data_IF_931861787041
#
_entry.id   IF_931861787041
#
_cell.length_a   1.000
_cell.length_b   1.000
_cell.length_c   1.000
_cell.angle_alpha   90.00
_cell.angle_beta   90.00
_cell.angle_gamma   90.00
#
_symmetry.space_group_name_H-M   'P 1'
#
loop_
_entity.id
_entity.type
_entity.pdbx_description
1 polymer ?
#
# COMPACT_ATOMS: atom_id res chain seq x y z
N UNK A 1 -52.78 -80.53 -13.21
CA UNK A 1 -52.77 -79.13 -13.79
C UNK A 1 -52.38 -77.97 -12.72
N UNK A 2 -51.41 -77.57 -12.82
CA UNK A 2 -51.03 -76.37 -11.80
C UNK A 2 -49.61 -75.70 -12.37
N UNK A 3 -49.86 -74.15 -12.60
CA UNK A 3 -50.09 -73.38 -13.86
C UNK A 3 -48.14 -72.88 -13.89
N UNK A 4 -47.59 -72.94 -14.82
CA UNK A 4 -47.75 -71.39 -15.15
C UNK A 4 -46.88 -70.19 -14.05
N UNK A 5 -45.79 -69.57 -14.35
CA UNK A 5 -45.62 -68.58 -14.60
C UNK A 5 -43.77 -67.76 -14.14
N UNK A 6 -43.82 -67.20 -15.02
CA UNK A 6 -42.95 -66.35 -15.50
C UNK A 6 -41.47 -66.14 -14.41
N UNK A 7 -40.18 -65.95 -14.75
CA UNK A 7 -39.24 -65.00 -14.76
C UNK A 7 -38.43 -64.49 -15.48
N UNK A 8 -38.09 -63.72 -16.48
CA UNK A 8 -36.67 -63.11 -17.19
C UNK A 8 -35.76 -62.54 -15.93
N UNK A 9 -34.75 -62.43 -16.01
CA UNK A 9 -33.75 -61.23 -15.99
C UNK A 9 -32.43 -61.80 -16.47
N UNK A 10 -31.89 -61.04 -17.40
CA UNK A 10 -30.52 -61.10 -17.84
C UNK A 10 -30.04 -59.99 -17.01
N UNK A 11 -28.18 -61.10 -16.72
CA UNK A 11 -27.41 -60.42 -16.28
C UNK A 11 -27.08 -58.60 -17.05
N UNK A 12 -27.42 -57.88 -16.37
CA UNK A 12 -26.40 -56.28 -17.06
C UNK A 12 -24.73 -56.45 -16.83
N UNK A 13 -24.49 -55.41 -17.63
CA UNK A 13 -22.96 -55.51 -18.22
C UNK A 13 -22.60 -54.05 -16.85
N UNK A 14 -21.12 -55.14 -16.34
CA UNK A 14 -20.02 -53.95 -15.87
C UNK A 14 -19.94 -52.53 -16.78
N UNK A 15 -18.99 -51.94 -16.11
CA UNK A 15 -18.47 -49.94 -16.50
C UNK A 15 -19.31 -49.14 -16.92
N UNK A 16 -19.29 -47.85 -16.56
CA UNK A 16 -18.10 -47.40 -16.36
C UNK A 16 -18.16 -45.96 -15.06
N UNK A 17 -16.77 -45.92 -14.32
CA UNK A 17 -16.99 -44.90 -13.16
C UNK A 17 -16.36 -43.54 -13.91
N UNK A 18 -17.46 -42.55 -13.57
CA UNK A 18 -17.08 -41.56 -13.25
C UNK A 18 -17.24 -40.77 -12.04
N UNK A 19 -16.37 -40.83 -10.82
CA UNK A 19 -16.73 -39.95 -9.78
C UNK A 19 -16.58 -38.65 -10.17
N UNK A 20 -17.30 -37.74 -10.27
CA UNK A 20 -17.19 -36.49 -10.40
C UNK A 20 -17.00 -36.04 -8.48
N UNK A 21 -15.29 -35.57 -8.09
CA UNK A 21 -15.57 -35.01 -7.07
C UNK A 21 -15.65 -33.79 -7.29
N UNK A 22 -16.80 -33.16 -6.84
CA UNK A 22 -17.26 -31.72 -6.47
C UNK A 22 -16.01 -30.87 -5.44
N UNK A 23 -14.92 -30.74 -5.50
CA UNK A 23 -14.17 -30.05 -4.93
C UNK A 23 -14.08 -28.60 -4.68
N UNK A 24 -15.00 -28.46 -3.92
CA UNK A 24 -15.71 -27.02 -2.96
C UNK A 24 -14.02 -26.53 -2.34
N UNK A 25 -13.41 -26.02 -3.47
CA UNK A 25 -12.18 -24.86 -2.82
C UNK A 25 -12.92 -23.54 -2.15
N UNK A 26 -13.06 -23.82 -0.98
CA UNK A 26 -12.95 -22.39 0.06
C UNK A 26 -11.57 -22.03 -0.26
N UNK A 27 -12.32 -20.94 -0.81
CA UNK A 27 -11.18 -19.49 -1.39
C UNK A 27 -11.26 -18.83 0.18
N UNK A 28 -10.75 -19.35 1.45
CA UNK A 28 -10.28 -18.20 2.30
C UNK A 28 -9.07 -17.09 1.54
N UNK A 29 -9.68 -16.18 1.38
CA UNK A 29 -9.84 -14.92 0.83
C UNK A 29 -9.37 -13.89 2.08
N UNK A 30 -8.09 -14.20 2.87
CA UNK A 30 -7.48 -13.00 3.72
C UNK A 30 -8.21 -12.00 3.38
N UNK A 31 -8.48 -11.29 3.87
CA UNK A 31 -8.85 -10.15 4.32
C UNK A 31 -8.02 -8.52 3.50
N UNK A 32 -7.55 -8.99 2.28
CA UNK A 32 -6.93 -7.71 1.81
C UNK A 32 -7.93 -6.39 1.85
N UNK A 33 -7.83 -5.38 2.65
CA UNK A 33 -9.13 -4.41 2.58
C UNK A 33 -8.95 -3.81 1.68
N UNK A 34 -10.49 -4.03 0.79
CA UNK A 34 -10.75 -3.41 -0.51
C UNK A 34 -10.47 -2.12 -0.14
N UNK A 35 -10.31 -0.55 -1.00
CA UNK A 35 -10.15 0.24 -0.95
C UNK A 35 -11.50 0.54 -0.44
N UNK A 36 -11.64 1.88 -0.22
CA UNK A 36 -13.31 2.47 0.11
C UNK A 36 -13.42 2.50 -1.72
N UNK A 37 -14.88 2.05 -1.72
CA UNK A 37 -14.73 2.30 -2.82
C UNK A 37 -15.04 3.33 -3.81
N UNK A 38 -13.99 3.90 -4.65
CA UNK A 38 -13.68 4.78 -5.24
C UNK A 38 -12.45 5.95 -5.09
N UNK A 39 -11.52 5.38 -3.76
CA UNK A 39 -10.31 5.89 -4.12
C UNK A 39 -9.16 5.08 -5.05
N UNK A 40 -8.45 5.65 -5.89
CA UNK A 40 -7.86 5.07 -6.75
C UNK A 40 -6.51 5.65 -6.43
N UNK A 41 -5.77 5.34 -5.59
CA UNK A 41 -4.27 5.05 -5.42
C UNK A 41 -3.40 4.72 -6.54
N UNK A 42 -4.05 4.12 -7.06
CA UNK A 42 -2.81 3.17 -7.87
C UNK A 42 -2.87 3.39 -9.37
N UNK A 43 -3.57 4.38 -9.52
CA UNK A 43 -3.51 5.09 -10.81
C UNK A 43 -3.53 6.36 -10.18
N UNK A 44 -3.14 6.98 -9.47
CA UNK A 44 -2.78 8.41 -8.66
C UNK A 44 -1.71 8.78 -9.95
N UNK A 45 -1.66 10.31 -9.53
CA UNK A 45 -0.64 10.76 -10.48
C UNK A 45 -0.06 11.76 -9.29
N UNK A 46 1.51 11.26 -8.52
CA UNK A 46 2.00 11.97 -7.68
C UNK A 46 2.78 13.25 -8.20
N UNK A 47 3.04 14.25 -7.66
CA UNK A 47 4.17 15.53 -7.69
C UNK A 47 5.59 15.02 -7.16
N UNK A 48 6.62 14.11 -7.97
CA UNK A 48 8.10 14.35 -7.74
C UNK A 48 8.40 14.85 -7.94
N UNK A 49 9.85 15.94 -7.31
CA UNK A 49 10.64 16.50 -8.09
C UNK A 49 10.32 17.38 -9.37
N UNK A 50 9.01 18.24 -9.06
CA UNK A 50 8.46 19.04 -9.93
C UNK A 50 7.66 18.66 -10.96
N UNK A 51 8.13 16.85 -11.36
CA UNK A 51 7.68 16.06 -12.46
C UNK A 51 5.96 15.55 -11.95
N UNK A 52 5.26 15.37 -12.61
CA UNK A 52 3.95 14.65 -12.39
C UNK A 52 4.20 13.25 -13.04
N UNK A 53 4.19 12.35 -12.08
CA UNK A 53 4.32 10.79 -12.35
C UNK A 53 2.99 10.28 -12.07
N UNK A 54 2.36 9.80 -13.27
CA UNK A 54 1.15 9.13 -13.54
C UNK A 54 1.28 7.44 -13.44
N UNK A 55 1.04 6.80 -12.36
CA UNK A 55 1.00 5.39 -12.02
C UNK A 55 0.05 4.57 -12.99
N UNK A 56 0.15 3.72 -13.03
CA UNK A 56 -0.81 2.60 -13.71
C UNK A 56 -0.80 1.41 -12.69
N UNK A 57 -1.87 1.04 -12.31
CA UNK A 57 -1.78 -0.20 -11.51
C UNK A 57 -0.56 -0.34 -10.20
N UNK A 58 -0.55 1.06 -10.03
CA UNK A 58 0.44 1.05 -8.55
C UNK A 58 1.94 1.43 -9.15
N UNK A 59 2.36 1.38 -10.24
CA UNK A 59 3.77 1.30 -11.01
C UNK A 59 3.84 2.47 -12.20
N UNK A 60 5.17 3.04 -12.02
CA UNK A 60 5.74 3.26 -13.34
C UNK A 60 6.87 3.20 -13.53
N UNK A 61 7.52 3.00 -14.94
CA UNK A 61 8.55 2.95 -15.62
C UNK A 61 8.65 3.73 -16.81
N UNK A 62 9.84 4.79 -16.78
CA UNK A 62 10.02 5.90 -17.63
C UNK A 62 11.39 6.59 -17.73
N UNK A 63 11.81 7.03 -18.80
CA UNK A 63 13.07 7.38 -19.27
C UNK A 63 13.48 8.53 -18.43
N UNK A 64 14.41 8.37 -17.08
CA UNK A 64 14.71 9.50 -16.37
C UNK A 64 14.89 10.66 -16.57
N UNK A 65 14.93 11.17 -17.65
CA UNK A 65 15.15 12.11 -18.69
C UNK A 65 14.67 11.92 -19.95
N UNK A 66 14.35 12.63 -20.91
CA UNK A 66 13.97 12.59 -22.16
C UNK A 66 15.38 12.33 -23.10
N UNK A 67 15.44 10.90 -23.54
CA UNK A 67 16.19 10.14 -24.38
C UNK A 67 17.47 9.78 -23.75
N UNK A 68 16.96 8.91 -22.36
CA UNK A 68 18.20 8.44 -20.98
C UNK A 68 17.68 6.84 -21.62
N UNK A 69 18.92 6.07 -21.52
CA UNK A 69 19.01 4.78 -21.37
C UNK A 69 18.50 4.23 -20.32
N UNK A 70 18.72 5.43 -19.28
CA UNK A 70 18.24 4.81 -17.26
C UNK A 70 17.17 5.47 -17.40
N UNK A 71 16.22 4.50 -17.06
CA UNK A 71 14.89 4.75 -16.39
C UNK A 71 14.90 4.43 -14.76
N UNK A 72 13.97 5.69 -14.59
CA UNK A 72 13.00 5.70 -13.39
C UNK A 72 11.70 4.75 -13.24
N UNK A 73 11.95 4.32 -11.88
CA UNK A 73 11.14 3.05 -11.24
C UNK A 73 10.27 4.13 -10.57
N UNK A 74 9.10 4.38 -10.16
CA UNK A 74 8.40 4.81 -9.33
C UNK A 74 6.92 4.01 -8.93
N UNK A 75 7.22 3.61 -7.56
CA UNK A 75 6.33 2.34 -7.10
C UNK A 75 5.35 2.07 -5.89
N UNK A 76 3.99 2.79 -5.79
CA UNK A 76 3.49 2.33 -4.50
C UNK A 76 4.02 0.75 -3.29
N UNK A 77 4.41 0.74 -1.91
CA UNK A 77 4.98 -0.37 -1.80
C UNK A 77 4.29 0.07 -0.24
N UNK A 78 4.12 -1.66 -0.15
CA UNK A 78 3.33 -1.80 1.49
C UNK A 78 2.01 -1.74 1.31
N UNK A 79 1.45 -1.71 2.64
CA UNK A 79 -0.09 -1.38 1.97
C UNK A 79 -0.54 -0.81 2.88
N UNK A 80 -1.70 0.30 1.18
CA UNK A 80 -2.21 1.25 2.01
C UNK A 80 -2.99 1.65 3.45
N UNK A 81 -2.90 2.81 3.98
CA UNK A 81 -4.00 3.32 4.73
C UNK A 81 -5.16 4.11 4.11
N UNK A 82 -6.10 3.31 4.81
CA UNK A 82 -7.53 4.46 4.41
C UNK A 82 -8.22 5.26 5.67
N UNK A 83 -8.56 6.39 5.30
CA UNK A 83 -8.91 7.16 6.05
C UNK A 83 -10.02 8.27 5.95
N UNK A 84 -9.83 9.47 6.37
CA UNK A 84 -10.18 10.78 6.38
C UNK A 84 -8.83 11.72 5.89
N UNK A 85 -9.08 12.83 5.28
CA UNK A 85 -7.97 14.11 5.60
C UNK A 85 -8.28 14.89 4.83
N UNK A 86 -8.32 16.24 5.45
CA UNK A 86 -9.01 17.09 5.41
C UNK A 86 -10.49 17.11 5.20
N UNK A 87 -11.59 16.32 5.29
CA UNK A 87 -12.47 16.08 5.46
C UNK A 87 -13.01 15.16 4.05
N UNK A 88 -12.13 15.11 3.26
CA UNK A 88 -12.17 13.82 2.17
C UNK A 88 -11.75 12.17 2.25
N UNK A 89 -12.57 11.39 1.93
CA UNK A 89 -11.77 10.00 1.43
C UNK A 89 -10.53 10.00 0.95
N UNK A 90 -9.91 9.24 1.91
CA UNK A 90 -8.32 9.56 1.60
C UNK A 90 -7.47 7.75 1.51
N UNK A 91 -6.89 7.51 1.03
CA UNK A 91 -5.90 6.55 0.79
C UNK A 91 -4.36 7.34 0.96
N UNK A 92 -3.50 6.65 1.92
CA UNK A 92 -1.81 7.23 2.41
C UNK A 92 -1.09 5.93 1.67
N UNK A 93 -0.16 6.19 1.06
CA UNK A 93 0.64 5.27 0.63
C UNK A 93 2.17 5.61 0.91
N UNK A 94 3.19 4.94 0.37
CA UNK A 94 4.52 4.58 0.42
C UNK A 94 4.76 5.05 -0.87
N UNK A 95 5.46 6.05 -1.41
CA UNK A 95 5.77 5.93 -2.89
C UNK A 95 7.70 5.33 -3.01
N UNK A 96 7.74 4.47 -3.70
CA UNK A 96 9.67 4.12 -3.81
C UNK A 96 9.81 4.77 -4.95
N UNK A 97 10.99 5.49 -5.55
CA UNK A 97 11.47 6.39 -6.86
C UNK A 97 13.06 6.15 -6.81
N UNK A 98 13.62 5.52 -7.74
CA UNK A 98 14.65 5.62 -8.20
C UNK A 98 15.66 6.60 -8.88
N UNK A 99 14.47 7.97 -9.15
CA UNK A 99 15.36 8.61 -10.21
C UNK A 99 16.06 8.42 -11.04
N UNK A 100 16.25 7.26 -11.37
CA UNK A 100 16.83 7.13 -12.57
C UNK A 100 19.13 6.51 -11.92
N UNK A 101 18.64 6.69 -11.21
CA UNK A 101 20.32 6.53 -10.49
C UNK A 101 20.71 5.19 -9.53
N UNK A 102 21.80 4.91 -8.53
CA UNK A 102 21.52 3.68 -7.75
C UNK A 102 20.75 4.27 -6.61
N UNK A 103 19.99 5.25 -5.89
CA UNK A 103 19.68 5.67 -4.96
C UNK A 103 18.21 4.87 -5.14
N UNK A 104 17.37 5.13 -3.86
CA UNK A 104 15.85 4.68 -3.72
C UNK A 104 15.26 5.33 -2.49
N UNK A 105 14.52 6.65 -3.16
CA UNK A 105 14.31 7.06 -2.17
C UNK A 105 12.42 6.84 -1.72
N UNK A 106 12.10 7.40 -0.44
CA UNK A 106 10.79 6.22 0.00
C UNK A 106 10.68 8.00 0.15
N UNK A 107 8.80 7.97 -0.29
CA UNK A 107 8.07 9.03 0.07
C UNK A 107 6.59 8.59 0.60
N UNK A 108 5.56 9.29 1.73
CA UNK A 108 4.27 9.21 1.35
C UNK A 108 3.58 10.40 0.62
N UNK A 109 2.82 9.74 0.27
CA UNK A 109 1.52 10.39 -0.32
C UNK A 109 0.45 10.32 -0.21
N UNK A 110 -0.59 11.15 -0.89
CA UNK A 110 -2.18 10.87 -0.23
C UNK A 110 -2.88 10.52 -1.42
N UNK A 111 -3.57 9.76 -2.21
CA UNK A 111 -4.62 9.96 -3.21
C UNK A 111 -5.60 10.23 -2.33
N UNK A 112 -6.72 11.56 -3.11
CA UNK A 112 -8.12 11.01 -2.86
C UNK A 112 -9.23 10.29 -2.93
N UNK A 113 -10.24 10.51 -2.58
CA UNK A 113 -12.01 9.55 -3.57
C UNK A 113 -11.94 10.51 -4.87
N UNK A 114 -11.64 11.83 -5.10
CA UNK A 114 -11.90 12.74 -6.01
C UNK A 114 -11.05 12.39 -6.89
N UNK A 115 -10.14 11.64 -7.29
CA UNK A 115 -8.87 11.40 -8.14
C UNK A 115 -7.84 12.34 -8.02
N UNK A 116 -7.53 13.38 -7.46
CA UNK A 116 -6.87 14.12 -6.96
C UNK A 116 -5.41 13.73 -5.69
N UNK A 117 -4.30 13.78 -5.86
CA UNK A 117 -2.97 13.38 -5.02
C UNK A 117 -1.74 14.52 -4.87
N UNK A 118 -2.05 14.42 -3.57
CA UNK A 118 -0.69 15.48 -3.08
C UNK A 118 0.63 15.29 -3.34
N UNK A 119 1.22 16.52 -3.57
CA UNK A 119 2.48 16.39 -3.45
C UNK A 119 3.59 15.75 -2.22
N UNK A 120 4.01 14.05 -2.32
CA UNK A 120 4.20 13.81 -1.15
C UNK A 120 5.35 14.26 -0.36
N UNK A 121 5.62 13.57 0.45
CA UNK A 121 6.02 13.99 1.45
C UNK A 121 7.82 13.47 1.50
N UNK A 122 8.73 13.46 1.59
CA UNK A 122 10.27 12.55 1.35
C UNK A 122 10.07 11.90 2.91
N UNK A 123 10.40 10.90 2.96
CA UNK A 123 11.00 10.41 4.23
C UNK A 123 12.75 9.28 4.16
N UNK A 124 13.08 9.24 3.63
CA UNK A 124 14.22 9.10 3.49
C UNK A 124 14.55 8.01 2.04
N UNK A 125 16.22 7.46 2.12
CA UNK A 125 17.12 7.02 1.41
C UNK A 125 16.93 5.57 1.76
N UNK A 126 16.83 4.37 1.18
CA UNK A 126 16.75 2.76 1.64
C UNK A 126 16.27 2.76 2.85
N UNK A 127 15.08 3.51 3.17
CA UNK A 127 14.30 2.30 4.62
C UNK A 127 13.65 1.69 3.86
N UNK A 128 13.06 1.54 5.22
CA UNK A 128 12.27 -0.03 5.03
C UNK A 128 10.51 0.01 5.89
N UNK A 129 9.80 0.45 4.84
CA UNK A 129 8.39 0.58 5.17
C UNK A 129 7.60 -0.43 6.02
N UNK A 130 7.13 0.24 6.90
CA UNK A 130 6.27 -0.58 7.71
C UNK A 130 4.49 -0.34 8.33
N UNK A 131 4.41 0.92 8.46
CA UNK A 131 2.72 1.57 8.72
C UNK A 131 2.34 2.60 8.13
N UNK A 132 1.48 3.00 7.46
CA UNK A 132 1.00 4.24 7.62
C UNK A 132 -0.85 4.56 8.71
N UNK A 133 -1.00 5.12 9.78
CA UNK A 133 -2.03 5.21 10.35
C UNK A 133 -2.67 6.42 10.08
N UNK A 134 -4.42 6.79 9.96
CA UNK A 134 -4.43 8.18 10.20
C UNK A 134 -4.76 8.34 11.84
N UNK A 135 -4.38 9.80 12.76
CA UNK A 135 -4.71 9.89 13.46
C UNK A 135 -5.39 11.57 13.49
N UNK A 136 -6.77 11.58 13.20
CA UNK A 136 -7.51 12.74 13.19
C UNK A 136 -6.93 12.85 11.43
N UNK A 137 -6.68 14.09 11.17
CA UNK A 137 -6.34 14.75 10.05
C UNK A 137 -4.39 14.50 10.10
N UNK A 138 -4.04 13.98 10.58
CA UNK A 138 -2.64 13.70 10.42
C UNK A 138 -2.79 12.26 10.26
N UNK A 139 -1.23 12.16 9.40
CA UNK A 139 -0.74 10.76 9.04
C UNK A 139 0.48 10.36 9.93
N UNK A 140 0.63 9.02 10.73
CA UNK A 140 1.61 8.82 11.04
C UNK A 140 2.14 7.47 10.76
N UNK A 141 3.26 7.77 9.88
CA UNK A 141 4.02 7.09 9.05
C UNK A 141 5.67 6.22 9.93
N UNK A 142 5.35 4.69 10.07
CA UNK A 142 6.25 4.38 10.84
C UNK A 142 7.36 3.40 9.96
N UNK A 143 8.71 3.41 9.85
CA UNK A 143 9.73 2.57 9.03
C UNK A 143 10.91 2.74 9.71
N UNK A 144 11.34 1.24 8.98
CA UNK A 144 13.48 1.25 9.84
C UNK A 144 14.02 2.05 9.16
N UNK A 145 15.21 2.50 9.44
CA UNK A 145 16.23 3.46 8.79
C UNK A 145 17.62 2.79 9.64
N UNK A 146 18.92 3.59 8.77
CA UNK A 146 19.93 2.70 9.48
C UNK A 146 20.10 3.49 10.43
N UNK A 147 21.64 3.42 11.17
CA UNK A 147 22.08 4.37 12.48
C UNK A 147 23.21 4.99 11.21
N UNK A 148 23.22 6.26 12.32
CA UNK A 148 24.39 7.28 11.64
C UNK A 148 25.54 6.77 11.43
N UNK A 149 26.12 6.57 10.06
CA UNK A 149 27.87 6.25 9.62
C UNK A 149 27.15 4.43 9.12
N UNK A 150 26.18 3.88 9.07
CA UNK A 150 26.19 2.87 8.40
C UNK A 150 26.25 2.84 7.02
N UNK A 151 27.24 1.62 6.48
CA UNK A 151 26.52 1.86 4.67
C UNK A 151 25.56 1.46 4.09
N UNK A 152 25.35 2.28 2.98
CA UNK A 152 24.10 2.18 2.49
C UNK A 152 23.83 0.96 2.16
N UNK A 153 24.36 0.06 1.97
CA UNK A 153 24.18 -1.51 1.52
C UNK A 153 23.42 -2.36 2.60
N UNK A 154 24.11 -1.80 4.00
CA UNK A 154 23.62 -2.13 5.00
C UNK A 154 21.89 -2.11 5.22
N UNK A 155 21.19 -3.31 5.91
CA UNK A 155 19.62 -3.12 5.88
C UNK A 155 19.24 -2.37 7.43
N UNK A 156 17.79 -1.62 6.97
CA UNK A 156 17.81 -0.10 7.99
C UNK A 156 17.41 -1.71 8.86
N UNK A 157 17.81 -0.90 10.49
CA UNK A 157 17.28 -1.62 11.75
C UNK A 157 16.82 -0.91 13.09
N UNK A 158 16.61 0.28 12.59
CA UNK A 158 16.63 1.21 13.93
C UNK A 158 14.58 1.97 13.92
N UNK A 159 14.02 1.59 14.25
CA UNK A 159 12.75 1.97 13.97
C UNK A 159 12.77 3.54 13.89
N UNK A 160 11.68 4.43 13.01
CA UNK A 160 12.01 5.45 13.06
C UNK A 160 10.23 5.76 12.66
N UNK A 161 9.49 7.09 13.09
CA UNK A 161 8.38 7.34 13.31
C UNK A 161 8.36 8.95 12.55
N UNK A 162 7.64 9.19 11.61
CA UNK A 162 7.28 10.58 11.11
C UNK A 162 5.75 10.62 11.48
N UNK A 163 5.49 12.02 11.41
CA UNK A 163 3.90 12.96 11.64
C UNK A 163 3.83 13.82 10.63
N UNK A 164 2.81 13.52 9.79
CA UNK A 164 2.60 14.78 8.73
C UNK A 164 1.45 15.06 8.60
N UNK A 165 1.32 16.25 8.57
CA UNK A 165 -0.09 17.49 8.03
C UNK A 165 -0.44 17.62 6.59
N UNK A 166 -1.61 17.75 6.06
CA UNK A 166 -1.88 17.98 4.94
C UNK A 166 -1.52 19.72 5.26
N UNK A 167 -0.54 20.03 3.99
CA UNK A 167 -0.65 21.65 3.69
C UNK A 167 -1.77 21.89 2.69
N UNK A 168 -2.99 22.77 3.04
CA UNK A 168 -3.80 22.58 1.46
C UNK A 168 -3.39 23.56 0.97
N UNK A 169 -2.98 25.21 1.21
CA UNK A 169 -2.28 25.75 0.51
C UNK A 169 -1.16 25.53 -0.31
N UNK A 170 0.26 23.94 -0.34
CA UNK A 170 1.05 23.95 -0.93
C UNK A 170 0.27 22.34 -1.46
N UNK A 171 -0.92 21.96 -1.15
CA UNK A 171 -1.25 20.62 -1.53
C UNK A 171 -0.23 19.54 -1.52
N UNK A 172 0.51 19.68 -0.65
CA UNK A 172 1.66 19.24 0.45
C UNK A 172 1.64 18.19 2.10
N UNK A 173 2.25 17.03 1.84
CA UNK A 173 2.29 16.33 3.36
C UNK A 173 3.37 17.25 3.76
N UNK A 174 3.35 17.89 4.70
CA UNK A 174 4.78 18.54 5.75
C UNK A 174 4.57 17.89 6.96
N UNK A 175 5.94 17.34 7.45
CA UNK A 175 6.37 16.66 8.43
C UNK A 175 5.95 17.89 9.89
N UNK A 176 4.98 17.61 10.71
CA UNK A 176 4.71 18.63 12.00
C UNK A 176 6.13 18.32 12.70
N UNK A 177 6.86 19.39 12.45
CA UNK A 177 7.53 19.40 13.76
C UNK A 177 6.83 19.82 15.20
N UNK A 178 5.82 19.02 15.89
CA UNK A 178 5.07 19.22 17.09
C UNK A 178 6.00 19.05 18.16
N UNK A 179 6.59 20.74 18.85
CA UNK A 179 6.85 20.69 19.60
C UNK A 179 7.06 19.59 20.93
N UNK A 180 8.31 19.78 21.29
CA UNK A 180 7.78 18.59 22.96
C UNK A 180 6.98 18.75 23.74
N UNK A 181 6.49 17.71 23.88
CA UNK A 181 5.67 17.16 25.22
C UNK A 181 6.28 17.75 26.18
N UNK A 182 6.14 19.09 26.34
CA UNK A 182 6.51 19.55 28.30
C UNK A 182 5.48 18.97 29.08
N UNK A 183 6.32 17.52 29.56
CA UNK A 183 5.62 16.94 30.88
C UNK A 183 4.93 18.25 31.99
N UNK A 184 3.82 18.19 32.15
CA UNK A 184 3.87 18.72 32.80
C UNK A 184 4.32 19.09 33.74
N UNK A 185 4.86 20.37 33.82
CA UNK A 185 5.39 20.66 35.23
C UNK A 185 4.47 21.34 36.13
N UNK A 186 4.07 20.38 37.10
CA UNK A 186 3.86 20.32 37.93
C UNK A 186 4.67 20.76 39.04
N UNK A 187 4.21 22.03 39.69
CA UNK A 187 5.10 22.84 40.84
C UNK A 187 3.81 23.78 41.31
N UNK A 188 2.86 23.65 41.71
CA UNK A 188 2.44 24.66 43.22
C UNK A 188 3.09 24.21 44.24
N UNK A 189 3.61 25.18 44.96
CA UNK A 189 4.98 25.67 45.74
C UNK A 189 5.98 26.10 45.25
N UNK A 190 5.82 27.63 45.89
CA UNK A 190 5.74 27.77 47.20
C UNK A 190 5.04 29.90 47.29
#
# INVERSE_FOLDING_TARGET
MIRSAMIRSTRSFARTGLAALLSLAAADVLAQGTAPSGIDYANAAFSIDGQRLQLAGGQRAAPAVPGSAAERHTRVVGTPAFGTLAGLPAAAVFVADDGGGSGQFFYVGVAFGNGHATVPAPIGDRIQPRSIVFRGDRLVATFLDRRPGEPMASAPTVPKTVVLAFDAARDALVETRDAGVTPGADKRGD
#
